data_IF_156165408564
#
_entry.id   IF_156165408564
#
_cell.length_a   1.000
_cell.length_b   1.000
_cell.length_c   1.000
_cell.angle_alpha   90.00
_cell.angle_beta   90.00
_cell.angle_gamma   90.00
#
_symmetry.space_group_name_H-M   'P 1'
#
loop_
_entity.id
_entity.type
_entity.pdbx_description
1 polymer ?
#
# COMPACT_ATOMS: atom_id res chain seq x y z
N UNK A 1 -23.58 -4.25 0.90
CA UNK A 1 -23.24 -4.71 -0.80
C UNK A 1 -21.49 -3.93 -0.32
N UNK A 2 -20.92 -4.89 -1.03
CA UNK A 2 -19.49 -4.53 -1.23
C UNK A 2 -19.35 -3.73 -2.62
N UNK A 3 -18.66 -2.83 -2.59
CA UNK A 3 -18.42 -1.38 -3.90
C UNK A 3 -17.46 -2.72 -5.18
N UNK A 4 -18.35 -2.06 -6.05
CA UNK A 4 -17.41 -2.86 -7.38
C UNK A 4 -16.80 -2.28 -7.36
N UNK A 5 -15.67 -2.74 -8.26
CA UNK A 5 -14.72 -2.21 -8.82
C UNK A 5 -14.74 -0.71 -10.26
N UNK A 6 -16.05 -1.53 -10.67
CA UNK A 6 -16.19 -0.58 -11.95
C UNK A 6 -16.31 0.72 -11.40
N UNK A 7 -17.58 0.82 -10.17
CA UNK A 7 -17.78 1.83 -9.19
C UNK A 7 -16.85 2.81 -8.62
N UNK A 8 -15.57 1.89 -8.13
CA UNK A 8 -14.43 2.57 -7.44
C UNK A 8 -13.75 3.26 -8.75
N UNK A 9 -13.82 2.66 -9.74
CA UNK A 9 -12.61 3.62 -10.70
C UNK A 9 -13.66 4.78 -11.51
N UNK A 10 -15.14 4.52 -11.76
CA UNK A 10 -15.40 5.77 -12.00
C UNK A 10 -15.51 6.91 -10.64
N UNK A 11 -15.60 6.72 -9.83
CA UNK A 11 -15.04 7.63 -8.91
C UNK A 11 -13.60 8.04 -8.43
N UNK A 12 -12.81 7.73 -9.13
CA UNK A 12 -11.17 7.84 -9.48
C UNK A 12 -11.19 8.83 -10.29
N UNK A 13 -11.87 8.60 -11.37
CA UNK A 13 -11.71 9.13 -13.04
C UNK A 13 -12.53 10.51 -12.45
N UNK A 14 -13.77 11.06 -11.79
CA UNK A 14 -14.05 11.94 -11.37
C UNK A 14 -13.75 12.48 -10.18
N UNK A 15 -12.29 12.28 -9.30
CA UNK A 15 -12.16 12.82 -8.50
C UNK A 15 -12.87 12.75 -7.08
N UNK A 16 -13.30 11.85 -6.92
CA UNK A 16 -14.71 11.94 -5.60
C UNK A 16 -14.03 10.67 -5.39
N UNK A 17 -12.97 9.86 -5.41
CA UNK A 17 -12.72 8.40 -3.93
C UNK A 17 -11.97 8.89 -3.00
N UNK A 18 -12.36 8.48 -2.32
CA UNK A 18 -11.97 8.26 -0.94
C UNK A 18 -11.00 7.23 -0.52
N UNK A 19 -9.62 8.12 -0.93
CA UNK A 19 -8.64 7.48 -0.35
C UNK A 19 -7.36 7.78 0.71
N UNK A 20 -7.11 6.38 1.46
CA UNK A 20 -6.71 6.61 2.39
C UNK A 20 -5.71 5.68 2.62
N UNK A 21 -4.33 5.76 3.49
CA UNK A 21 -3.18 4.71 3.69
C UNK A 21 -3.35 3.91 4.82
N UNK A 22 -2.56 2.95 5.19
CA UNK A 22 -2.47 1.67 5.79
C UNK A 22 -2.54 2.35 7.89
N UNK A 23 -2.18 3.28 7.57
CA UNK A 23 -2.33 3.81 9.37
C UNK A 23 -3.72 4.50 9.53
N UNK A 24 -4.03 5.49 8.53
CA UNK A 24 -5.26 6.21 8.53
C UNK A 24 -6.51 4.89 9.25
N UNK A 25 -6.57 4.13 8.24
CA UNK A 25 -7.64 3.23 7.91
C UNK A 25 -8.02 2.20 9.45
N UNK A 26 -6.75 2.27 10.32
CA UNK A 26 -6.99 1.24 11.73
C UNK A 26 -7.51 2.43 12.30
N UNK A 27 -7.24 3.82 12.59
CA UNK A 27 -8.27 4.79 13.53
C UNK A 27 -9.40 4.73 12.86
N UNK A 28 -9.76 4.71 11.27
CA UNK A 28 -11.29 5.17 11.22
C UNK A 28 -12.15 3.50 11.62
N UNK A 29 -11.02 2.59 11.77
CA UNK A 29 -11.64 1.33 12.20
C UNK A 29 -12.00 1.24 13.50
N UNK A 30 -10.99 1.50 13.77
CA UNK A 30 -11.29 1.87 16.05
C UNK A 30 -12.46 2.68 16.10
N UNK A 31 -13.11 4.11 15.63
CA UNK A 31 -13.70 4.82 15.80
C UNK A 31 -15.09 4.06 15.65
N UNK A 32 -15.24 4.11 13.71
CA UNK A 32 -16.32 3.79 13.18
C UNK A 32 -16.95 2.35 13.27
N UNK A 33 -16.03 1.27 13.21
CA UNK A 33 -15.86 -0.14 13.19
C UNK A 33 -15.78 -0.63 11.85
N UNK A 34 -15.12 -1.67 11.27
CA UNK A 34 -15.15 -2.17 10.03
C UNK A 34 -16.09 -2.03 8.85
N UNK A 35 -17.19 -2.48 9.36
CA UNK A 35 -18.68 -1.80 8.47
C UNK A 35 -18.59 -1.06 8.11
N UNK A 36 -18.62 0.10 8.65
CA UNK A 36 -18.87 1.62 8.17
C UNK A 36 -17.79 1.80 7.85
N UNK A 37 -16.08 1.98 8.25
CA UNK A 37 -15.23 2.40 7.86
C UNK A 37 -15.44 1.58 6.12
N UNK A 38 -15.28 0.75 5.51
CA UNK A 38 -15.33 0.04 4.23
C UNK A 38 -16.61 -0.05 3.43
N UNK A 39 -18.05 0.92 4.08
CA UNK A 39 -18.76 1.49 3.48
C UNK A 39 -17.94 2.95 3.33
N UNK A 40 -17.33 3.72 3.76
CA UNK A 40 -16.42 5.42 3.32
C UNK A 40 -16.02 5.48 2.45
N UNK A 41 -14.42 4.34 2.69
CA UNK A 41 -13.45 4.18 2.27
C UNK A 41 -13.91 3.62 1.15
N UNK A 42 -12.72 3.67 -0.15
CA UNK A 42 -13.01 3.52 -1.98
C UNK A 42 -11.55 2.50 -2.22
N UNK A 43 -10.50 3.60 -1.41
CA UNK A 43 -9.27 2.85 -1.80
C UNK A 43 -8.28 2.51 -0.56
N UNK A 44 -7.73 1.71 -0.08
CA UNK A 44 -6.73 1.83 0.99
C UNK A 44 -5.56 2.10 0.03
N UNK A 45 -4.28 2.42 0.03
CA UNK A 45 -3.19 2.84 -0.39
C UNK A 45 -2.28 2.13 0.90
N UNK A 46 -1.10 0.81 0.12
CA UNK A 46 -0.62 0.59 0.95
C UNK A 46 0.98 0.73 0.32
N UNK A 47 2.39 1.32 0.54
CA UNK A 47 3.48 1.24 0.91
C UNK A 47 3.98 0.10 0.48
N UNK A 48 3.93 -0.60 -0.27
CA UNK A 48 4.34 -1.96 -0.28
C UNK A 48 5.97 -2.00 -0.18
N UNK A 49 6.64 -2.05 0.91
CA UNK A 49 8.14 -2.26 1.19
C UNK A 49 8.36 -3.36 1.67
N UNK A 50 7.95 -4.34 0.76
CA UNK A 50 7.85 -5.78 0.74
C UNK A 50 8.52 -6.63 -0.33
N UNK A 51 8.92 -7.93 -0.65
CA UNK A 51 9.24 -8.70 -2.29
C UNK A 51 8.01 -9.06 -2.48
N UNK A 52 8.33 -8.57 -3.85
CA UNK A 52 6.85 -8.75 -4.65
C UNK A 52 7.14 -10.25 -4.45
N UNK A 53 5.69 -10.82 -4.31
CA UNK A 53 5.58 -12.49 -4.11
C UNK A 53 5.37 -12.68 -5.57
N UNK A 54 5.86 -12.34 -6.43
CA UNK A 54 6.05 -12.71 -7.90
C UNK A 54 7.50 -12.77 -8.56
N UNK A 55 8.48 -12.16 -7.56
CA UNK A 55 10.17 -11.38 -8.14
C UNK A 55 11.23 -12.70 -7.77
N UNK A 56 10.52 -13.96 -7.12
CA UNK A 56 11.34 -15.07 -6.74
C UNK A 56 12.45 -14.75 -6.53
N UNK A 57 12.96 -13.70 -6.12
CA UNK A 57 14.55 -12.90 -5.86
C UNK A 57 13.96 -12.66 -3.87
N UNK A 58 14.57 -13.34 -2.81
CA UNK A 58 14.97 -13.18 -1.74
C UNK A 58 16.44 -12.25 -0.93
N UNK A 59 16.49 -10.58 -1.03
CA UNK A 59 17.48 -10.06 -0.77
C UNK A 59 17.69 -9.82 0.80
N UNK A 60 18.17 -10.16 1.57
CA UNK A 60 18.25 -9.50 3.13
C UNK A 60 19.55 -8.95 3.43
N UNK A 61 19.76 -7.76 3.57
CA UNK A 61 20.80 -7.24 3.60
C UNK A 61 21.03 -6.64 5.55
N UNK A 62 20.38 -7.03 5.77
CA UNK A 62 20.21 -7.04 7.65
C UNK A 62 19.79 -5.54 7.84
N UNK A 63 20.11 -5.34 8.87
CA UNK A 63 19.31 -3.67 9.64
C UNK A 63 20.87 -2.81 9.86
N UNK A 64 21.19 -2.32 9.19
CA UNK A 64 22.49 -1.16 9.81
C UNK A 64 21.98 0.45 10.26
N UNK A 65 23.04 1.15 11.18
CA UNK A 65 22.75 2.38 11.35
C UNK A 65 24.52 2.89 11.09
N UNK A 66 24.30 3.57 9.83
CA UNK A 66 23.40 4.40 9.57
C UNK A 66 22.69 3.03 8.42
N UNK A 67 21.61 4.02 7.93
CA UNK A 67 21.10 3.01 7.01
C UNK A 67 21.50 2.78 5.71
N UNK A 68 21.23 1.63 5.24
CA UNK A 68 21.92 1.48 3.74
C UNK A 68 20.94 1.96 2.48
N UNK A 69 21.63 2.78 1.96
CA UNK A 69 21.13 3.13 -0.03
C UNK A 69 21.92 2.20 -0.85
N UNK A 70 20.89 1.17 -1.34
CA UNK A 70 21.20 0.37 -2.45
C UNK A 70 20.73 1.36 -3.47
N UNK A 71 21.96 1.46 -4.73
CA UNK A 71 21.66 2.70 -5.79
C UNK A 71 21.78 3.58 -5.65
N UNK A 72 22.51 4.15 -5.02
CA UNK A 72 23.33 5.43 -4.82
C UNK A 72 24.44 5.73 -5.84
N UNK A 73 23.86 4.73 -7.45
CA UNK A 73 25.02 4.60 -8.51
C UNK A 73 24.08 4.18 -9.57
N UNK A 74 24.78 2.64 -8.87
CA UNK A 74 24.25 0.94 -9.83
C UNK A 74 24.50 0.10 -8.53
N UNK A 75 23.55 -0.81 -8.97
CA UNK A 75 23.74 -2.14 -7.98
C UNK A 75 23.46 -3.21 -8.84
N UNK A 76 24.27 -4.37 -8.83
CA UNK A 76 24.09 -5.70 -9.60
C UNK A 76 24.37 -6.71 -8.92
N UNK A 77 23.40 -8.09 -9.39
CA UNK A 77 23.33 -9.28 -8.78
C UNK A 77 23.47 -10.39 -10.04
N UNK A 78 24.43 -11.03 -9.70
CA UNK A 78 25.21 -12.11 -10.55
C UNK A 78 25.14 -11.46 -12.06
N UNK A 79 26.55 -10.35 -12.01
CA UNK A 79 26.90 -9.68 -12.95
C UNK A 79 27.82 -10.71 -14.03
#
# INVERSE_FOLDING_TARGET
>A
MSKTIAEINEKIRKGKAVVVDAEEIIDLVEEKGVKKASQEVDVVTTATFGPMCSSGAYLNIGHSKPKIKLGGGKVYLNN
#
